data_IF_244391270179
#
_entry.id   IF_244391270179
#
_cell.length_a   1.000
_cell.length_b   1.000
_cell.length_c   1.000
_cell.angle_alpha   90.00
_cell.angle_beta   90.00
_cell.angle_gamma   90.00
#
_symmetry.space_group_name_H-M   'P 1'
#
loop_
_entity.id
_entity.type
_entity.pdbx_description
1 polymer ?
#
# COMPACT_ATOMS: atom_id res chain seq x y z
N UNK A 1 -2.16 25.39 -16.63
CA UNK A 1 -2.41 24.92 -15.29
C UNK A 1 -1.09 24.88 -14.47
N UNK A 2 -1.28 25.72 -13.52
CA UNK A 2 -0.11 25.93 -13.05
C UNK A 2 0.21 24.82 -11.67
N UNK A 3 1.30 25.01 -11.68
CA UNK A 3 1.73 23.84 -10.88
C UNK A 3 1.21 24.72 -9.11
N UNK A 4 1.28 22.99 -8.08
CA UNK A 4 1.02 23.54 -6.41
C UNK A 4 2.73 23.91 -5.93
N UNK A 5 2.23 25.22 -5.17
CA UNK A 5 3.58 25.40 -4.33
C UNK A 5 4.11 24.13 -3.87
N UNK A 6 5.23 23.73 -3.57
CA UNK A 6 5.67 22.69 -2.72
C UNK A 6 5.04 22.74 -1.10
N UNK A 7 5.19 21.97 -0.44
CA UNK A 7 4.62 22.25 0.79
C UNK A 7 5.64 22.57 1.61
N UNK A 8 5.67 23.74 2.63
CA UNK A 8 6.12 24.63 3.54
C UNK A 8 5.86 23.94 4.92
N UNK A 9 5.22 22.91 4.87
CA UNK A 9 5.26 22.19 6.36
C UNK A 9 6.47 20.98 6.31
N UNK A 10 6.74 20.64 7.59
CA UNK A 10 8.14 19.63 7.72
C UNK A 10 7.23 18.25 7.72
N UNK A 11 7.37 17.58 7.33
CA UNK A 11 6.47 15.85 7.56
C UNK A 11 6.46 15.59 8.62
N UNK A 12 5.28 15.32 9.21
CA UNK A 12 4.73 15.02 10.53
C UNK A 12 5.25 14.26 11.55
N UNK A 13 6.06 13.89 12.09
CA UNK A 13 6.40 12.36 12.95
C UNK A 13 5.47 11.40 13.33
N UNK A 14 4.68 10.67 12.21
CA UNK A 14 3.90 9.85 12.32
C UNK A 14 4.43 8.75 13.25
N UNK A 15 3.57 7.96 14.13
CA UNK A 15 4.37 6.77 14.77
C UNK A 15 3.60 5.50 13.97
N UNK A 16 4.35 4.67 12.78
CA UNK A 16 3.99 3.84 12.11
C UNK A 16 3.69 2.31 12.80
N UNK A 17 3.48 2.09 14.27
CA UNK A 17 3.33 1.44 14.73
C UNK A 17 2.32 0.45 14.62
N UNK A 18 2.67 -0.29 13.80
CA UNK A 18 1.67 -1.94 13.72
C UNK A 18 1.89 -2.77 14.41
N UNK A 19 0.64 -3.29 14.93
CA UNK A 19 1.02 -4.39 16.10
C UNK A 19 0.62 -5.48 15.65
N UNK A 20 1.35 -6.41 15.75
CA UNK A 20 1.04 -8.24 15.07
C UNK A 20 -0.44 -8.49 15.80
N UNK A 21 -0.55 -9.74 15.55
CA UNK A 21 -0.84 -9.95 13.75
C UNK A 21 -1.45 -9.72 12.86
N UNK A 22 -1.22 -8.93 11.95
CA UNK A 22 -2.09 -8.57 11.00
C UNK A 22 -2.75 -9.49 10.20
N UNK A 23 -4.28 -9.26 10.16
CA UNK A 23 -5.23 -10.60 9.33
C UNK A 23 -5.17 -9.19 8.39
N UNK A 24 -5.49 -10.08 6.58
CA UNK A 24 -5.46 -9.25 5.80
C UNK A 24 -7.01 -9.27 5.74
N UNK A 25 -7.42 -7.41 5.39
CA UNK A 25 -9.11 -7.40 5.34
C UNK A 25 -9.27 -7.68 4.23
N UNK A 26 -8.91 -7.57 3.16
CA UNK A 26 -9.18 -8.17 1.83
C UNK A 26 -7.72 -8.05 0.51
N UNK A 27 -7.56 -8.00 -0.67
CA UNK A 27 -6.54 -8.69 -1.22
C UNK A 27 -6.62 -7.33 -2.09
N UNK A 28 -5.38 -6.18 -2.02
CA UNK A 28 -5.97 -5.01 -3.04
C UNK A 28 -5.99 -5.65 -4.85
N UNK A 29 -7.09 -4.55 -5.00
CA UNK A 29 -6.33 -4.36 -6.75
C UNK A 29 -6.71 -2.92 -7.03
N UNK A 30 -7.91 -2.41 -7.53
CA UNK A 30 -7.80 -1.11 -8.01
C UNK A 30 -7.13 -0.25 -6.72
N UNK A 31 -6.20 0.46 -7.22
CA UNK A 31 -5.65 1.76 -6.42
C UNK A 31 -5.83 2.93 -7.16
N UNK A 32 -6.44 4.01 -6.82
CA UNK A 32 -6.50 5.26 -6.89
C UNK A 32 -6.42 6.40 -5.93
N UNK A 33 -5.18 7.64 -7.01
CA UNK A 33 -5.09 8.71 -6.38
C UNK A 33 -5.83 9.81 -6.93
N UNK A 34 -5.97 10.79 -5.92
CA UNK A 34 -6.47 12.43 -6.55
C UNK A 34 -6.15 13.39 -5.62
N UNK A 35 -6.38 14.43 -5.77
CA UNK A 35 -6.18 15.90 -5.46
C UNK A 35 -7.15 16.90 -5.64
N UNK A 36 -7.85 16.87 -3.85
CA UNK A 36 -8.58 17.77 -3.81
C UNK A 36 -8.00 19.53 -3.75
N UNK A 37 -7.68 20.14 -4.69
CA UNK A 37 -7.71 21.67 -4.79
C UNK A 37 -7.99 22.40 -3.68
N UNK A 38 -9.69 22.48 -3.31
CA UNK A 38 -9.87 23.27 -2.98
C UNK A 38 -9.97 22.96 -1.55
N UNK A 39 -9.54 21.84 -0.77
CA UNK A 39 -9.57 21.84 0.26
C UNK A 39 -7.88 21.20 0.50
N UNK A 40 -6.91 21.45 -0.12
CA UNK A 40 -5.40 20.84 -0.24
C UNK A 40 -4.95 19.66 0.57
N UNK A 41 -6.01 18.39 -0.10
CA UNK A 41 -5.75 17.16 0.61
C UNK A 41 -5.55 16.56 -0.91
N UNK A 42 -4.79 14.93 -0.83
CA UNK A 42 -4.63 13.60 -1.42
C UNK A 42 -5.84 12.89 -0.77
N UNK A 43 -6.24 12.51 -1.94
CA UNK A 43 -7.33 11.47 -1.77
C UNK A 43 -6.22 9.68 -2.19
N UNK A 44 -6.27 8.82 -1.40
CA UNK A 44 -5.76 7.34 -1.49
C UNK A 44 -7.39 6.67 -1.55
N UNK A 45 -7.41 5.91 -2.30
CA UNK A 45 -8.72 5.11 -2.84
C UNK A 45 -7.78 3.26 -3.20
N UNK A 46 -8.48 2.75 -2.10
CA UNK A 46 -7.94 1.20 -1.81
C UNK A 46 -9.01 0.44 -2.21
N UNK A 47 -9.46 -0.79 -3.22
CA UNK A 47 -10.42 -1.62 -3.49
C UNK A 47 -9.71 -2.68 -3.27
N UNK A 48 -10.54 -3.35 -2.85
CA UNK A 48 -10.54 -4.78 -3.01
C UNK A 48 -10.21 -5.70 -4.49
N UNK A 49 -9.87 -6.51 -4.72
CA UNK A 49 -9.68 -7.17 -6.28
C UNK A 49 -10.44 -7.99 -6.69
N UNK A 50 -11.33 -7.75 -7.38
CA UNK A 50 -12.41 -8.56 -8.17
C UNK A 50 -11.89 -9.58 -8.69
N UNK A 51 -12.57 -10.99 -8.45
CA UNK A 51 -12.27 -12.05 -9.62
C UNK A 51 -12.80 -11.70 -10.95
N UNK A 52 -12.70 -12.46 -11.66
CA UNK A 52 -13.33 -12.67 -13.26
C UNK A 52 -13.62 -13.89 -13.25
N UNK A 53 -14.21 -14.33 -14.35
CA UNK A 53 -14.69 -15.77 -14.21
C UNK A 53 -14.05 -16.02 -15.24
N UNK A 54 -14.41 -17.30 -15.97
CA UNK A 54 -14.01 -18.12 -16.81
C UNK A 54 -14.02 -17.78 -18.55
N UNK A 55 -14.97 -16.52 -18.44
CA UNK A 55 -14.67 -15.81 -20.01
C UNK A 55 -14.63 -14.57 -19.37
N UNK A 56 -13.77 -14.21 -18.26
CA UNK A 56 -12.43 -13.08 -17.80
C UNK A 56 -13.76 -11.67 -17.97
N UNK A 57 -14.53 -11.86 -17.07
CA UNK A 57 -15.95 -10.93 -16.86
C UNK A 57 -15.65 -10.52 -15.50
N UNK A 58 -15.86 -9.81 -14.70
CA UNK A 58 -15.74 -9.65 -13.59
C UNK A 58 -17.52 -9.60 -12.96
N UNK A 59 -17.25 -10.90 -11.22
CA UNK A 59 -17.95 -10.91 -11.01
C UNK A 59 -18.89 -9.57 -10.53
N UNK A 60 -19.93 -9.59 -11.32
CA UNK A 60 -20.94 -8.13 -10.85
C UNK A 60 -21.14 -8.34 -9.35
N UNK A 61 -21.52 -9.27 -8.67
CA UNK A 61 -22.02 -9.35 -7.36
C UNK A 61 -21.19 -9.20 -6.25
N UNK A 62 -19.67 -9.13 -6.43
CA UNK A 62 -18.68 -9.15 -5.28
C UNK A 62 -18.65 -7.43 -5.42
N UNK A 63 -18.86 -6.71 -6.74
CA UNK A 63 -19.02 -5.22 -6.59
C UNK A 63 -19.59 -4.43 -5.66
N UNK A 64 -20.53 -4.86 -4.85
CA UNK A 64 -21.77 -3.97 -3.59
C UNK A 64 -21.09 -4.49 -2.69
N UNK A 65 -20.04 -5.63 -2.34
CA UNK A 65 -20.17 -6.15 -1.35
C UNK A 65 -17.89 -6.19 -1.31
N UNK A 66 -17.49 -5.15 -1.72
CA UNK A 66 -15.79 -4.89 -2.02
C UNK A 66 -15.79 -4.47 -0.95
N UNK A 67 -14.13 -4.60 -0.36
CA UNK A 67 -13.62 -4.19 0.69
C UNK A 67 -13.03 -2.30 -0.07
N UNK A 68 -13.55 -1.24 0.79
CA UNK A 68 -12.65 -0.10 0.02
C UNK A 68 -12.60 0.54 1.44
N UNK A 69 -11.21 1.20 0.97
CA UNK A 69 -10.74 2.13 2.25
C UNK A 69 -10.34 3.44 1.19
N UNK A 70 -10.59 4.89 2.20
CA UNK A 70 -10.75 5.93 1.19
C UNK A 70 -9.88 6.90 2.45
N UNK A 71 -8.69 7.42 1.86
CA UNK A 71 -8.44 8.18 3.04
C UNK A 71 -7.60 9.49 2.66
N UNK A 72 -7.91 10.45 3.10
CA UNK A 72 -7.43 12.11 2.91
C UNK A 72 -6.55 12.15 3.86
N UNK A 73 -5.67 12.37 3.23
CA UNK A 73 -4.35 13.30 3.58
C UNK A 73 -3.79 14.78 3.39
N UNK A 74 -3.30 15.65 3.93
CA UNK A 74 -2.74 16.42 4.25
C UNK A 74 -1.26 16.57 3.34
N UNK A 75 -0.31 17.95 2.33
CA UNK A 75 0.38 16.78 2.02
C UNK A 75 1.85 16.62 2.97
N UNK A 76 1.91 17.32 3.65
CA UNK A 76 3.06 16.89 5.02
C UNK A 76 3.06 15.40 5.45
N UNK A 77 1.57 14.85 5.38
CA UNK A 77 1.34 13.76 5.71
C UNK A 77 1.54 12.56 4.90
N UNK A 78 1.13 12.96 4.01
CA UNK A 78 1.39 12.05 2.39
C UNK A 78 3.74 12.18 2.44
N UNK A 79 3.99 13.13 2.58
CA UNK A 79 5.41 13.48 2.73
C UNK A 79 5.74 12.50 3.52
N UNK A 80 5.23 12.72 4.33
CA UNK A 80 6.03 11.76 5.87
C UNK A 80 5.44 9.98 5.58
N UNK A 81 4.83 9.56 4.74
CA UNK A 81 4.18 8.28 4.56
C UNK A 81 5.49 8.18 3.47
N UNK A 82 5.84 8.74 2.13
CA UNK A 82 6.58 8.86 1.56
C UNK A 82 8.07 7.90 1.73
N UNK A 83 8.45 9.32 3.15
CA UNK A 83 9.64 8.82 3.44
C UNK A 83 9.85 7.52 4.09
N UNK A 84 8.55 7.23 5.20
CA UNK A 84 8.70 5.37 5.90
C UNK A 84 8.68 5.03 4.86
N UNK A 85 7.58 5.00 3.70
CA UNK A 85 7.86 3.58 2.79
C UNK A 85 8.65 3.38 2.45
N UNK A 86 9.80 4.66 1.88
CA UNK A 86 11.48 4.60 1.07
C UNK A 86 12.02 3.63 1.91
N UNK A 87 11.86 3.51 3.49
CA UNK A 87 13.11 3.35 4.46
C UNK A 87 12.20 2.06 4.43
N UNK A 88 10.92 1.28 4.42
CA UNK A 88 10.37 -0.36 4.84
C UNK A 88 10.83 -0.92 3.27
N UNK A 89 10.38 -0.25 1.95
CA UNK A 89 10.68 -0.75 0.80
C UNK A 89 12.49 -1.26 0.65
N UNK A 90 13.23 -0.15 1.00
CA UNK A 90 14.64 -0.06 1.04
C UNK A 90 15.05 -1.16 2.03
N UNK A 91 14.63 -1.67 2.92
CA UNK A 91 14.89 -2.53 3.60
C UNK A 91 14.91 -4.25 3.15
N UNK A 92 13.99 -4.26 1.66
CA UNK A 92 13.66 -5.30 1.08
C UNK A 92 13.06 -6.80 1.93
N UNK A 93 12.65 -7.73 1.86
CA UNK A 93 12.32 -8.89 2.27
C UNK A 93 13.71 -9.35 3.51
N UNK A 94 13.41 -10.21 4.67
CA UNK A 94 14.40 -10.98 5.40
C UNK A 94 15.37 -11.74 4.39
N UNK A 95 16.62 -11.39 4.73
CA UNK A 95 17.31 -12.69 3.90
C UNK A 95 17.45 -14.36 4.48
N UNK A 96 17.56 -15.48 3.88
CA UNK A 96 17.53 -16.26 4.44
C UNK A 96 18.69 -16.46 5.20
N UNK A 97 18.48 -17.19 6.51
CA UNK A 97 20.03 -17.42 7.38
C UNK A 97 20.70 -18.36 7.04
N UNK A 98 20.21 -19.45 5.51
CA UNK A 98 21.49 -20.20 5.03
C UNK A 98 22.03 -19.52 3.85
N UNK A 99 21.05 -18.96 2.94
CA UNK A 99 21.74 -19.17 1.69
C UNK A 99 21.82 -17.03 1.09
N UNK A 100 21.34 -16.11 1.88
CA UNK A 100 21.00 -15.23 2.10
C UNK A 100 19.74 -14.31 1.16
N UNK A 101 19.28 -15.28 -0.02
CA UNK A 101 18.30 -14.95 -0.84
C UNK A 101 17.12 -14.60 0.56
N UNK A 102 15.72 -13.27 -0.65
CA UNK A 102 14.71 -12.84 0.30
C UNK A 102 13.89 -13.93 0.47
N UNK A 103 13.57 -13.89 1.91
CA UNK A 103 12.55 -14.89 1.98
C UNK A 103 11.14 -14.86 1.40
N UNK A 104 10.17 -15.28 1.19
CA UNK A 104 8.72 -15.19 0.53
C UNK A 104 7.88 -14.97 1.64
N UNK A 105 6.78 -14.76 2.09
CA UNK A 105 6.08 -14.82 3.25
C UNK A 105 5.48 -16.19 3.35
N UNK A 106 5.10 -16.88 2.67
CA UNK A 106 5.00 -18.55 2.62
C UNK A 106 6.05 -19.66 2.93
N UNK A 107 7.45 -18.72 2.75
CA UNK A 107 8.88 -19.84 3.05
C UNK A 107 9.63 -19.48 1.66
N UNK A 108 10.94 -19.80 1.53
CA UNK A 108 11.09 -19.80 0.16
C UNK A 108 12.03 -21.72 0.09
N UNK A 109 12.04 -22.25 -0.99
CA UNK A 109 12.74 -23.25 -1.28
C UNK A 109 14.66 -22.69 -1.62
N UNK A 110 15.23 -23.03 0.23
CA UNK A 110 16.59 -22.56 0.55
C UNK A 110 17.56 -24.10 -0.35
N UNK A 111 18.34 -23.57 -1.60
CA UNK A 111 19.26 -24.34 -2.08
C UNK A 111 20.24 -25.54 -1.22
N UNK A 112 20.30 -24.81 -0.18
CA UNK A 112 21.97 -24.96 0.98
C UNK A 112 21.00 -26.58 1.67
N UNK A 113 19.41 -26.31 1.51
CA UNK A 113 18.75 -27.34 2.60
C UNK A 113 17.85 -28.67 1.40
N UNK A 114 18.13 -28.61 0.39
CA UNK A 114 17.97 -29.66 -0.59
C UNK A 114 19.00 -30.77 -0.31
#
# INVERSE_FOLDING_TARGET
MADLEPSTELPRSLSFETPPPFEAAFVLGPIALGYDRENDRLLVQLEEIITVDEDGEPDEEAFDDRGQVRVLLQRDQALAFCAHTESVVSAGRAPCAFCGRPMEPNGHPCPTMN
#
